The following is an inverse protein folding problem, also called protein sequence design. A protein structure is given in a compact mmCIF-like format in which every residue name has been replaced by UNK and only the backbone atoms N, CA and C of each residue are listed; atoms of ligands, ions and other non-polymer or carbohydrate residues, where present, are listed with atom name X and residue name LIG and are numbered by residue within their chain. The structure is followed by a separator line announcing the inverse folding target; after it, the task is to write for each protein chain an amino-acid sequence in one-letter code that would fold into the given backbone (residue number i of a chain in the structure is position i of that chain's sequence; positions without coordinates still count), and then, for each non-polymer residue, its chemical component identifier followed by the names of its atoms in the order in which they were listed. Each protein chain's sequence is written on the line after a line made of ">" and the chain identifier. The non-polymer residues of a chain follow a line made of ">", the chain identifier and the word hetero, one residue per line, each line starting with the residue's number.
data_IF_921824886847
#
_entry.id   IF_921824886847
#
_cell.length_a   1.000
_cell.length_b   1.000
_cell.length_c   1.000
_cell.angle_alpha   90.00
_cell.angle_beta   90.00
_cell.angle_gamma   90.00
#
_symmetry.space_group_name_H-M   'P 1'
#
loop_
_entity.id
_entity.type
_entity.pdbx_description
1 polymer ?
#
# COMPACT_ATOMS: atom_id res chain seq x y z
N UNK A 1 10.57 -13.78 41.17
CA UNK A 1 9.51 -12.66 40.74
C UNK A 1 10.14 -11.56 39.52
N UNK A 2 11.22 -12.23 38.89
CA UNK A 2 11.47 -11.55 37.57
C UNK A 2 10.96 -11.75 36.34
N UNK A 3 10.82 -13.31 36.35
CA UNK A 3 11.32 -14.11 35.10
C UNK A 3 9.62 -14.36 34.75
N UNK A 4 8.65 -14.18 35.72
CA UNK A 4 7.38 -14.35 34.90
C UNK A 4 6.88 -13.19 34.04
N UNK A 5 7.43 -11.57 34.36
CA UNK A 5 7.44 -10.67 33.36
C UNK A 5 8.01 -10.63 32.42
N UNK A 6 9.03 -10.96 31.93
CA UNK A 6 9.54 -11.37 30.97
C UNK A 6 8.98 -12.01 29.71
N UNK A 7 8.30 -13.20 30.31
CA UNK A 7 7.60 -14.18 29.22
C UNK A 7 6.20 -13.65 29.12
N UNK A 8 5.73 -12.83 30.00
CA UNK A 8 4.41 -11.92 29.35
C UNK A 8 4.54 -10.90 28.04
N UNK A 9 5.59 -9.89 27.81
CA UNK A 9 6.13 -9.41 27.06
C UNK A 9 6.92 -10.03 25.84
N UNK A 10 7.12 -11.50 26.12
CA UNK A 10 7.58 -12.11 24.55
C UNK A 10 6.44 -12.83 23.66
N UNK A 11 5.34 -12.97 24.81
CA UNK A 11 4.34 -13.50 24.38
C UNK A 11 3.06 -12.47 23.56
N UNK A 12 3.12 -11.00 24.03
CA UNK A 12 2.55 -9.91 23.20
C UNK A 12 3.54 -10.01 22.15
N UNK A 13 5.03 -10.39 21.73
CA UNK A 13 5.23 -9.86 20.62
C UNK A 13 5.03 -10.87 19.13
N UNK A 14 4.98 -12.19 20.18
CA UNK A 14 4.49 -13.38 18.85
C UNK A 14 2.95 -12.77 17.72
N UNK A 15 2.14 -11.62 18.15
CA UNK A 15 0.77 -11.91 17.99
C UNK A 15 0.64 -11.37 16.80
N UNK A 16 1.63 -10.22 16.39
CA UNK A 16 1.74 -9.29 15.32
C UNK A 16 2.94 -9.22 14.31
N UNK A 17 2.82 -10.92 13.68
CA UNK A 17 4.10 -11.12 12.53
C UNK A 17 3.32 -10.90 11.42
N UNK A 18 2.38 -10.67 11.19
CA UNK A 18 1.51 -10.03 9.28
C UNK A 18 1.52 -8.79 9.53
N UNK A 19 1.76 -8.66 8.12
CA UNK A 19 1.24 -7.21 6.86
C UNK A 19 0.56 -7.44 6.12
N UNK A 20 -0.30 -6.96 5.99
CA UNK A 20 -1.45 -7.12 4.74
C UNK A 20 -0.84 -5.63 3.88
N UNK A 21 -0.65 -6.26 2.51
CA UNK A 21 -0.62 -5.84 1.07
C UNK A 21 -2.13 -5.40 0.99
N UNK A 22 -2.28 -4.24 0.48
CA UNK A 22 -3.73 -3.85 -0.37
C UNK A 22 -3.07 -3.53 -1.56
N UNK A 23 -4.02 -4.37 -2.61
CA UNK A 23 -3.93 -4.38 -4.20
C UNK A 23 -5.14 -3.44 -5.09
N UNK A 24 -5.42 -3.87 -6.07
CA UNK A 24 -6.57 -3.59 -6.50
C UNK A 24 -7.08 -4.56 -7.56
N UNK A 25 -7.96 -4.42 -7.75
CA UNK A 25 -8.76 -5.53 -8.58
C UNK A 25 -9.26 -4.83 -10.15
N UNK A 26 -8.66 -3.27 -10.35
CA UNK A 26 -8.72 -2.66 -11.71
C UNK A 26 -8.00 -2.92 -12.70
N UNK A 27 -8.84 -3.24 -13.58
CA UNK A 27 -8.11 -3.56 -15.13
C UNK A 27 -7.76 -2.53 -16.14
N UNK A 28 -8.82 -1.66 -16.38
CA UNK A 28 -8.62 -0.33 -16.75
C UNK A 28 -8.77 0.97 -16.22
N UNK A 29 -8.25 1.92 -16.68
CA UNK A 29 -8.28 3.37 -16.27
C UNK A 29 -9.66 3.91 -16.57
N UNK A 30 -10.54 3.55 -15.54
CA UNK A 30 -12.00 4.13 -15.25
C UNK A 30 -12.90 3.30 -16.26
N UNK A 31 -13.74 4.02 -17.32
CA UNK A 31 -14.52 3.89 -18.00
C UNK A 31 -13.62 4.18 -19.53
N UNK A 32 -12.42 4.10 -19.34
CA UNK A 32 -11.48 3.74 -20.86
C UNK A 32 -11.04 2.31 -21.45
N UNK A 33 -10.57 2.65 -21.91
CA UNK A 33 -10.17 1.09 -22.84
C UNK A 33 -8.72 0.70 -22.42
N UNK A 34 -7.77 1.30 -21.87
CA UNK A 34 -6.65 1.83 -21.65
C UNK A 34 -6.07 0.68 -20.41
N UNK A 35 -5.88 -0.13 -20.36
CA UNK A 35 -5.29 -1.10 -19.27
C UNK A 35 -4.70 -0.35 -18.48
N UNK A 36 -5.01 -0.94 -16.91
CA UNK A 36 -4.09 -0.49 -15.89
C UNK A 36 -3.88 -1.80 -14.70
N UNK A 37 -2.76 -1.75 -14.01
CA UNK A 37 -2.27 -2.73 -13.34
C UNK A 37 -1.72 -2.63 -12.30
N UNK A 38 -1.64 -2.98 -10.83
CA UNK A 38 -0.68 -3.11 -9.97
C UNK A 38 0.50 -2.90 -10.39
N UNK A 39 1.41 -2.23 -9.77
CA UNK A 39 3.14 -2.31 -10.51
C UNK A 39 3.85 -3.66 -9.58
N UNK A 40 4.41 -4.57 -10.10
CA UNK A 40 4.52 -5.26 -9.84
C UNK A 40 6.00 -5.45 -9.26
N UNK A 41 6.86 -4.27 -9.20
CA UNK A 41 8.05 -4.34 -8.70
C UNK A 41 7.44 -3.70 -6.79
N UNK A 42 6.42 -2.64 -7.00
CA UNK A 42 5.84 -2.07 -5.71
C UNK A 42 5.21 -3.19 -5.24
N UNK A 43 4.96 -4.80 -5.48
CA UNK A 43 4.53 -5.55 -4.90
C UNK A 43 5.77 -6.49 -3.76
N UNK A 44 6.42 -7.28 -5.14
CA UNK A 44 7.33 -8.00 -4.55
C UNK A 44 8.80 -7.50 -4.08
N UNK A 45 9.05 -6.03 -4.09
CA UNK A 45 10.50 -5.64 -3.29
C UNK A 45 9.80 -5.70 -1.95
N UNK A 46 8.57 -4.95 -1.73
CA UNK A 46 8.64 -4.66 0.00
C UNK A 46 8.29 -6.70 0.42
N UNK A 47 7.37 -7.12 -0.28
CA UNK A 47 7.58 -8.58 -0.27
C UNK A 47 8.27 -9.82 0.21
N UNK A 48 9.31 -9.31 -1.13
CA UNK A 48 10.73 -10.41 -0.38
C UNK A 48 11.88 -9.59 0.94
N UNK A 49 11.51 -8.50 1.10
CA UNK A 49 12.14 -7.60 2.40
C UNK A 49 11.30 -8.55 3.71
N UNK A 50 9.72 -7.89 3.62
CA UNK A 50 9.19 -8.78 4.90
C UNK A 50 8.98 -9.74 4.62
N UNK A 51 9.24 -11.00 3.67
CA UNK A 51 9.30 -12.35 3.85
C UNK A 51 10.49 -12.80 4.52
N UNK A 52 11.80 -12.40 4.38
CA UNK A 52 13.21 -12.66 4.28
C UNK A 52 13.18 -12.23 5.85
N UNK A 53 12.43 -10.78 6.33
CA UNK A 53 12.67 -10.71 7.72
C UNK A 53 11.77 -11.13 8.86
N UNK A 54 11.18 -12.32 8.30
CA UNK A 54 10.10 -13.60 9.24
C UNK A 54 8.58 -13.18 9.39
N UNK A 55 8.55 -11.73 8.80
CA UNK A 55 6.73 -11.74 8.77
C UNK A 55 5.97 -12.65 7.24
N UNK A 56 4.65 -13.03 7.95
CA UNK A 56 3.85 -13.45 6.77
C UNK A 56 2.91 -11.96 6.11
N UNK A 57 3.01 -12.00 4.51
CA UNK A 57 1.95 -11.32 4.05
C UNK A 57 1.16 -11.68 3.20
N UNK A 58 -0.05 -11.56 4.11
CA UNK A 58 -1.52 -11.48 3.21
C UNK A 58 -1.81 -10.61 1.80
N UNK A 59 -2.84 -10.69 1.22
CA UNK A 59 -2.72 -10.02 0.20
C UNK A 59 -4.02 -9.99 0.23
N UNK A 60 -5.04 -8.70 0.01
CA UNK A 60 -6.37 -8.31 0.12
C UNK A 60 -6.64 -7.51 -1.10
N UNK A 61 -8.01 -7.22 -1.36
CA UNK A 61 -8.18 -6.55 -2.57
C UNK A 61 -9.38 -6.59 -2.68
N UNK A 62 -10.29 -5.06 -3.03
CA UNK A 62 -11.32 -4.89 -2.66
C UNK A 62 -12.85 -6.06 -2.44
N UNK A 63 -12.39 -6.81 -3.82
CA UNK A 63 -12.78 -7.84 -4.49
C UNK A 63 -12.84 -9.48 -4.16
N UNK A 64 -11.29 -9.13 -3.46
CA UNK A 64 -10.81 -10.70 -3.86
C UNK A 64 -10.25 -11.07 -4.59
N UNK A 65 -9.60 -12.23 -5.14
CA UNK A 65 -9.84 -13.10 -6.29
C UNK A 65 -8.47 -12.50 -6.52
N UNK A 66 -8.49 -12.71 -8.39
CA UNK A 66 -7.37 -12.20 -9.08
C UNK A 66 -7.27 -10.69 -8.99
N UNK A 67 -5.69 -10.21 -8.92
CA UNK A 67 -5.37 -8.54 -9.58
C UNK A 67 -5.04 -8.43 -10.82
N UNK A 68 -5.17 -7.62 -11.73
CA UNK A 68 -3.95 -7.40 -12.55
C UNK A 68 -2.64 -7.00 -11.90
N UNK A 69 -1.37 -7.13 -12.72
CA UNK A 69 -0.44 -7.05 -12.35
C UNK A 69 0.43 -6.16 -13.59
N UNK A 70 1.57 -5.62 -14.02
CA UNK A 70 1.79 -4.97 -14.58
C UNK A 70 3.29 -4.18 -14.46
N UNK A 71 3.62 -3.59 -15.12
CA UNK A 71 5.17 -2.87 -15.21
C UNK A 71 5.90 -3.74 -15.07
N UNK A 72 6.23 -5.01 -15.35
CA UNK A 72 7.03 -5.97 -15.54
C UNK A 72 8.47 -5.77 -16.25
N UNK A 73 9.48 -6.01 -15.41
CA UNK A 73 10.68 -6.05 -16.11
C UNK A 73 11.54 -6.98 -15.62
N UNK A 74 11.58 -8.03 -16.46
CA UNK A 74 12.53 -9.25 -17.00
C UNK A 74 13.74 -9.59 -17.68
N UNK A 75 14.26 -7.90 -17.08
CA UNK A 75 15.64 -8.23 -17.08
C UNK A 75 16.07 -8.03 -15.52
N UNK A 76 14.96 -7.51 -14.88
CA UNK A 76 15.08 -7.33 -13.27
C UNK A 76 15.31 -8.67 -12.45
N UNK A 77 16.48 -9.40 -11.76
CA UNK A 77 16.46 -10.53 -11.68
C UNK A 77 15.09 -10.79 -10.67
N UNK A 78 15.17 -9.83 -9.72
CA UNK A 78 13.68 -10.33 -8.63
C UNK A 78 12.77 -10.27 -9.54
N UNK A 79 12.34 -9.88 -9.94
CA UNK A 79 10.70 -9.72 -10.97
C UNK A 79 10.88 -10.90 -11.65
N UNK A 80 12.00 -11.08 -12.30
CA UNK A 80 12.10 -12.60 -12.82
C UNK A 80 12.00 -13.70 -11.79
N UNK A 81 12.48 -13.72 -10.74
CA UNK A 81 12.18 -14.73 -10.05
C UNK A 81 10.86 -14.88 -8.95
N UNK A 82 10.11 -13.66 -8.76
CA UNK A 82 8.74 -13.86 -8.41
C UNK A 82 7.50 -13.77 -9.96
N UNK A 83 8.06 -13.46 -10.74
CA UNK A 83 6.87 -13.85 -12.19
C UNK A 83 6.70 -15.27 -12.00
N UNK A 84 8.09 -16.06 -11.56
CA UNK A 84 8.21 -17.39 -12.61
C UNK A 84 7.60 -18.27 -10.89
N UNK A 85 7.27 -17.75 -9.62
CA UNK A 85 7.52 -18.50 -8.45
C UNK A 85 5.70 -18.33 -8.69
N UNK A 86 5.19 -19.90 -8.55
CA UNK A 86 3.95 -20.49 -9.04
C UNK A 86 3.02 -19.89 -7.34
N UNK A 87 3.69 -19.91 -6.47
CA UNK A 87 3.19 -19.91 -4.84
C UNK A 87 2.85 -18.18 -4.63
N UNK A 88 4.07 -17.63 -5.56
CA UNK A 88 3.56 -16.22 -5.16
C UNK A 88 2.53 -15.43 -6.13
N UNK A 89 2.64 -16.29 -7.13
CA UNK A 89 1.51 -15.91 -8.40
C UNK A 89 0.22 -16.51 -7.87
N UNK A 90 0.09 -17.34 -7.38
CA UNK A 90 -1.32 -17.86 -6.96
C UNK A 90 -1.73 -16.93 -5.98
N UNK A 91 -1.18 -16.43 -4.66
CA UNK A 91 -1.56 -15.30 -4.02
C UNK A 91 -2.13 -14.10 -4.73
N UNK A 92 -1.52 -13.67 -5.84
CA UNK A 92 -1.84 -12.58 -6.90
C UNK A 92 -3.52 -12.38 -8.00
N UNK A 93 -3.42 -14.45 -7.92
CA UNK A 93 -5.07 -15.16 -8.89
C UNK A 93 -5.63 -15.10 -7.38
N UNK A 94 -5.37 -15.25 -6.10
CA UNK A 94 -6.26 -15.70 -5.19
C UNK A 94 -6.55 -14.82 -3.70
N UNK A 95 -6.03 -13.42 -4.20
CA UNK A 95 -6.25 -11.66 -2.87
C UNK A 95 -7.96 -12.61 -2.02
N UNK A 96 -7.41 -12.04 -0.99
CA UNK A 96 -8.51 -12.23 0.31
C UNK A 96 -9.51 -10.73 0.18
N UNK A 97 -10.55 -11.22 0.51
CA UNK A 97 -11.65 -10.55 0.72
C UNK A 97 -11.71 -9.61 1.90
N UNK A 98 -12.10 -8.25 2.04
CA UNK A 98 -11.56 -7.46 3.39
C UNK A 98 -12.68 -8.33 4.35
N UNK A 99 -13.43 -8.98 4.11
CA UNK A 99 -14.48 -9.97 5.01
C UNK A 99 -13.40 -10.91 5.62
N UNK A 100 -12.22 -11.18 4.62
CA UNK A 100 -11.47 -12.19 5.50
C UNK A 100 -10.41 -11.92 6.54
N UNK A 101 -10.35 -10.82 6.72
CA UNK A 101 -9.36 -9.82 7.27
C UNK A 101 -9.56 -9.87 8.69
N UNK A 102 -8.74 -9.79 9.77
CA UNK A 102 -9.42 -10.04 11.40
C UNK A 102 -7.76 -8.96 11.42
N UNK A 103 -8.12 -7.62 11.35
CA UNK A 103 -7.08 -6.12 11.54
C UNK A 103 -5.92 -6.33 12.44
N UNK A 104 -6.45 -7.23 13.60
CA UNK A 104 -5.72 -7.61 14.86
C UNK A 104 -4.37 -8.43 15.06
N UNK A 105 -4.69 -9.22 13.57
CA UNK A 105 -3.11 -9.72 13.62
C UNK A 105 -2.45 -9.51 13.09
N UNK A 106 -2.36 -7.79 12.33
CA UNK A 106 -1.76 -6.89 11.33
C UNK A 106 -1.02 -6.15 12.24
N UNK A 107 0.65 -6.15 12.33
CA UNK A 107 1.28 -4.98 12.36
C UNK A 107 1.18 -3.56 11.45
N UNK A 108 1.39 -4.23 10.31
CA UNK A 108 1.21 -2.91 9.42
C UNK A 108 -0.04 -3.43 8.08
N UNK A 109 -0.22 -2.01 7.63
CA UNK A 109 -1.14 -2.16 6.31
C UNK A 109 0.08 -1.57 4.95
N UNK A 110 0.18 -1.98 3.86
CA UNK A 110 0.98 -1.73 2.82
C UNK A 110 -0.15 -1.37 1.80
N UNK A 111 -0.20 -0.05 1.15
CA UNK A 111 -0.64 -0.33 -0.08
C UNK A 111 -0.08 0.16 -1.30
N UNK A 112 0.37 -0.96 -1.98
CA UNK A 112 0.83 -1.00 -3.32
C UNK A 112 0.64 0.14 -4.70
N UNK A 113 1.05 0.27 -5.32
CA UNK A 113 0.60 1.64 -5.99
C UNK A 113 0.68 0.58 -7.68
N UNK A 114 0.74 1.43 -8.60
CA UNK A 114 0.42 1.13 -10.09
C UNK A 114 -0.52 2.11 -10.42
N UNK A 115 -1.00 2.60 -10.92
CA UNK A 115 -2.34 3.24 -11.77
C UNK A 115 -3.59 2.63 -11.50
N UNK A 116 -3.98 0.95 -11.38
CA UNK A 116 -4.86 0.06 -11.14
C UNK A 116 -5.19 0.94 -9.55
N UNK A 117 -4.33 0.99 -8.77
CA UNK A 117 -4.17 1.59 -6.94
C UNK A 117 -5.05 2.59 -6.73
N UNK A 118 -5.36 3.42 -7.88
CA UNK A 118 -6.28 5.00 -7.74
C UNK A 118 -7.85 4.62 -7.47
N UNK A 119 -8.25 3.09 -8.23
CA UNK A 119 -9.31 2.79 -8.41
C UNK A 119 -10.12 2.25 -7.10
N UNK A 120 -11.28 2.57 -6.68
CA UNK A 120 -11.87 0.92 -5.92
C UNK A 120 -10.95 0.64 -4.34
N UNK A 121 -9.87 1.43 -4.38
CA UNK A 121 -9.34 0.88 -3.35
C UNK A 121 -9.70 2.18 -1.87
N UNK A 122 -9.40 3.35 -2.39
CA UNK A 122 -10.04 4.67 -1.98
C UNK A 122 -10.77 4.52 -0.76
N UNK A 123 -12.21 4.29 -1.66
CA UNK A 123 -13.93 4.57 -2.01
C UNK A 123 -14.26 3.11 -1.05
N UNK A 124 -13.33 2.37 -0.85
CA UNK A 124 -13.64 0.81 -0.10
C UNK A 124 -13.88 0.67 1.47
N UNK A 125 -14.85 1.34 1.80
CA UNK A 125 -15.45 1.32 3.54
C UNK A 125 -14.88 -0.35 4.51
N UNK A 126 -14.52 -0.82 3.92
CA UNK A 126 -14.32 -2.12 4.60
C UNK A 126 -12.58 -1.83 4.59
N UNK A 127 -11.78 -1.60 3.31
CA UNK A 127 -10.29 -1.83 3.68
C UNK A 127 -10.18 -0.54 4.43
N UNK A 128 -10.82 0.74 4.46
CA UNK A 128 -10.58 1.39 5.39
C UNK A 128 -10.85 1.75 6.70
N UNK A 129 -12.04 0.76 7.33
CA UNK A 129 -12.02 -0.15 8.75
C UNK A 129 -10.86 -0.51 8.97
N UNK A 130 -10.43 -1.65 8.41
CA UNK A 130 -9.36 -2.47 8.42
C UNK A 130 -8.14 -1.64 8.94
N UNK A 131 -7.97 -0.39 7.62
CA UNK A 131 -6.69 0.38 7.94
C UNK A 131 -6.62 1.07 9.32
N UNK A 132 -7.86 1.46 9.36
CA UNK A 132 -7.92 2.40 10.59
C UNK A 132 -7.90 1.37 12.32
N UNK A 133 -8.52 0.48 12.24
CA UNK A 133 -8.33 -1.07 13.56
C UNK A 133 -6.85 -1.20 13.52
N UNK A 134 -6.07 -1.27 12.52
CA UNK A 134 -4.56 -1.54 12.63
C UNK A 134 -4.13 -0.58 12.99
N UNK A 135 -4.43 0.65 12.36
CA UNK A 135 -3.93 2.10 13.36
C UNK A 135 -3.90 1.87 14.65
N UNK A 136 -5.20 2.22 15.12
CA UNK A 136 -6.02 1.85 16.65
C UNK A 136 -5.10 0.94 17.24
N UNK A 137 -4.72 -0.12 17.00
CA UNK A 137 -3.70 -1.65 17.42
C UNK A 137 -2.35 -0.49 17.38
N UNK A 138 -1.61 0.24 17.24
CA UNK A 138 -0.47 0.46 17.31
C UNK A 138 0.20 0.18 15.58
N UNK A 139 -0.67 -0.05 14.99
CA UNK A 139 0.08 -0.77 13.67
C UNK A 139 0.86 0.63 12.76
N UNK A 140 1.28 0.24 11.59
CA UNK A 140 1.49 1.53 10.75
C UNK A 140 1.12 0.89 9.82
N UNK A 141 0.51 2.30 9.08
CA UNK A 141 -0.09 2.49 7.67
C UNK A 141 1.31 2.86 6.51
N UNK A 142 1.54 1.74 5.80
CA UNK A 142 2.36 2.46 4.50
C UNK A 142 1.74 2.54 3.12
N UNK A 143 2.01 3.04 2.38
CA UNK A 143 1.93 3.54 1.07
C UNK A 143 2.65 3.59 -0.26
N UNK A 144 2.81 3.27 -1.79
CA UNK A 144 3.86 3.84 -2.10
C UNK A 144 3.16 4.28 -3.67
N UNK A 145 3.70 5.35 -4.00
CA UNK A 145 3.50 5.72 -5.51
C UNK A 145 1.37 5.95 -5.58
N UNK A 146 0.91 5.33 -6.81
CA UNK A 146 -0.69 5.53 -6.71
C UNK A 146 -1.31 4.62 -5.70
N UNK A 147 -0.32 3.99 -4.56
CA UNK A 147 -0.54 3.25 -3.66
C UNK A 147 -1.55 4.61 -2.49
N UNK A 148 -0.63 5.39 -2.56
CA UNK A 148 -1.13 6.46 -1.70
C UNK A 148 -2.53 7.44 -1.90
N UNK A 149 -3.37 6.89 -2.80
CA UNK A 149 -4.74 6.70 -2.97
C UNK A 149 -5.36 6.26 -1.97
N UNK A 150 -5.00 4.80 -1.73
CA UNK A 150 -5.63 4.49 -0.60
C UNK A 150 -5.93 4.88 0.91
N UNK A 151 -5.03 5.64 0.90
CA UNK A 151 -5.00 7.00 2.49
C UNK A 151 -5.39 7.61 2.12
N UNK A 152 -6.05 8.36 0.96
CA UNK A 152 -6.56 9.69 1.02
C UNK A 152 -7.75 10.07 1.68
N UNK A 153 -8.43 8.75 2.29
CA UNK A 153 -9.94 8.87 2.85
C UNK A 153 -9.76 8.02 4.45
N UNK A 154 -8.73 8.50 4.47
CA UNK A 154 -8.74 7.43 5.87
C UNK A 154 -9.26 8.03 7.08
N UNK A 155 -9.78 8.05 7.68
CA UNK A 155 -10.58 8.93 8.95
C UNK A 155 -10.52 7.90 10.15
N UNK A 156 -10.40 8.73 11.47
CA UNK A 156 -10.86 8.29 12.57
C UNK A 156 -12.38 8.12 12.93
N UNK A 157 -12.75 7.54 14.06
CA UNK A 157 -14.16 7.38 14.28
C UNK A 157 -15.28 8.58 14.29
N UNK A 158 -14.33 9.63 14.73
CA UNK A 158 -15.13 11.02 14.87
C UNK A 158 -14.99 12.14 13.24
N UNK A 159 -14.51 11.20 11.82
CA UNK A 159 -13.97 11.85 10.70
C UNK A 159 -12.76 12.41 9.97
N UNK A 160 -12.26 12.78 11.54
CA UNK A 160 -10.89 13.27 11.47
C UNK A 160 -10.01 12.95 10.57
N UNK A 161 -9.09 13.20 9.48
CA UNK A 161 -8.00 12.51 9.13
C UNK A 161 -7.01 12.04 9.93
N UNK A 162 -6.59 10.64 10.17
CA UNK A 162 -5.47 9.77 10.87
C UNK A 162 -4.21 10.66 10.63
N UNK A 163 -4.14 10.94 9.33
CA UNK A 163 -3.03 11.44 9.06
C UNK A 163 -3.03 13.74 9.29
N UNK A 164 -3.89 14.19 9.87
CA UNK A 164 -3.65 15.37 9.91
C UNK A 164 -2.77 15.84 10.00
N UNK A 165 -2.13 16.90 9.73
CA UNK A 165 -0.80 17.49 9.87
C UNK A 165 0.59 16.75 9.58
N UNK A 166 0.46 15.39 9.29
CA UNK A 166 1.51 14.75 8.82
C UNK A 166 1.92 14.56 7.18
N UNK A 167 3.58 14.72 7.14
CA UNK A 167 3.84 14.23 5.74
C UNK A 167 3.28 13.18 5.31
N UNK A 168 3.23 13.45 3.96
CA UNK A 168 2.48 12.16 3.51
C UNK A 168 3.48 12.54 1.52
N UNK A 169 3.72 11.49 1.17
CA UNK A 169 4.27 11.49 -0.43
C UNK A 169 3.41 10.19 -0.91
N UNK A 170 3.85 10.13 -2.21
CA UNK A 170 2.76 9.45 -3.29
C UNK A 170 3.15 10.09 -4.72
N UNK A 171 3.31 9.40 -5.66
CA UNK A 171 3.11 9.96 -6.97
C UNK A 171 2.51 11.22 -7.18
N UNK A 172 2.81 12.10 -7.37
CA UNK A 172 2.52 14.03 -7.28
C UNK A 172 2.01 13.69 -8.66
N UNK A 173 1.10 14.85 -8.52
CA UNK A 173 0.59 15.47 -10.05
C UNK A 173 1.88 16.14 -10.65
N UNK A 174 2.72 16.19 -9.93
CA UNK A 174 4.21 17.05 -10.85
C UNK A 174 4.54 16.01 -11.95
N UNK A 175 4.79 14.64 -11.39
CA UNK A 175 5.26 13.84 -12.35
C UNK A 175 4.33 13.31 -13.23
N UNK A 176 2.69 13.40 -13.31
CA UNK A 176 2.32 13.16 -14.24
C UNK A 176 2.29 13.85 -15.40
N UNK A 177 1.63 13.24 -16.60
CA UNK A 177 1.70 13.23 -17.82
C UNK A 177 -0.06 13.48 -17.89
N UNK A 178 -0.57 15.20 -17.70
CA UNK A 178 -2.07 15.61 -17.53
C UNK A 178 -2.45 15.49 -18.74
N UNK A 179 -1.87 14.99 -20.00
CA UNK A 179 -2.43 15.56 -21.54
C UNK A 179 -3.24 14.32 -21.86
N UNK A 180 -2.35 13.45 -20.90
CA UNK A 180 -2.77 11.57 -21.13
C UNK A 180 -4.20 11.34 -20.98
N UNK A 181 -5.22 10.69 -21.86
CA UNK A 181 -5.92 9.85 -21.33
C UNK A 181 -6.00 8.81 -20.22
N UNK A 182 -5.01 8.40 -19.90
CA UNK A 182 -5.40 7.70 -18.67
C UNK A 182 -5.24 8.50 -17.38
N UNK A 183 -4.85 9.53 -17.23
CA UNK A 183 -4.80 10.64 -16.19
C UNK A 183 -6.20 11.35 -16.11
N UNK A 184 -6.48 11.98 -17.05
CA UNK A 184 -8.00 12.30 -17.59
C UNK A 184 -9.14 11.61 -16.86
N UNK A 185 -8.72 10.03 -16.32
CA UNK A 185 -9.86 9.15 -15.95
C UNK A 185 -9.55 9.34 -14.69
N UNK A 186 -8.57 9.39 -13.90
CA UNK A 186 -8.45 9.91 -12.80
C UNK A 186 -9.65 10.17 -11.91
N UNK A 187 -10.02 9.14 -10.77
CA UNK A 187 -11.19 9.82 -9.95
C UNK A 187 -11.26 11.14 -9.24
N UNK A 188 -9.62 11.43 -8.76
CA UNK A 188 -8.96 12.27 -8.03
C UNK A 188 -7.83 12.94 -8.13
N UNK A 189 -7.08 13.49 -7.65
CA UNK A 189 -5.62 13.81 -7.28
C UNK A 189 -5.30 13.59 -6.29
N UNK A 190 -4.08 12.88 -5.87
CA UNK A 190 -3.17 12.13 -4.50
C UNK A 190 -2.96 13.64 -3.52
N UNK A 191 -2.15 14.42 -4.48
CA UNK A 191 -2.07 15.87 -3.96
C UNK A 191 -2.99 16.22 -3.44
N UNK A 192 -4.13 16.47 -4.16
CA UNK A 192 -5.16 17.45 -3.54
C UNK A 192 -5.63 17.05 -2.83
N UNK A 193 -6.12 15.38 -2.92
CA UNK A 193 -7.04 14.74 -1.72
C UNK A 193 -6.81 14.75 -0.49
N UNK A 194 -5.49 14.02 -0.48
CA UNK A 194 -4.23 14.59 0.87
C UNK A 194 -4.43 15.76 1.76
N UNK A 195 -3.72 16.90 0.74
CA UNK A 195 -4.01 18.41 1.75
C UNK A 195 -5.55 18.96 1.58
N UNK A 196 -6.61 18.29 1.06
CA UNK A 196 -7.90 18.46 1.34
C UNK A 196 -8.19 18.28 3.02
N UNK A 197 -7.64 16.98 2.87
CA UNK A 197 -7.66 15.93 4.35
C UNK A 197 -7.05 16.43 5.49
N UNK A 198 -6.13 18.00 5.32
CA UNK A 198 -5.11 18.40 6.20
C UNK A 198 -3.58 17.39 6.78
N UNK A 199 -3.67 16.99 5.57
CA UNK A 199 -2.06 16.59 5.44
C UNK A 199 -1.05 17.33 4.46
N UNK A 200 0.05 17.34 4.94
CA UNK A 200 1.09 17.98 4.27
C UNK A 200 1.60 16.86 3.08
N UNK A 201 1.19 17.10 1.40
CA UNK A 201 1.81 16.64 0.92
C UNK A 201 3.04 17.01 0.33
N UNK A 202 3.67 15.70 0.37
CA UNK A 202 5.19 16.94 0.13
C UNK A 202 5.99 15.32 -0.95
N UNK A 203 7.14 15.58 -1.65
CA UNK A 203 7.79 15.07 -3.23
C UNK A 203 8.92 15.77 -3.50
N UNK A 204 9.73 14.80 -3.81
CA UNK A 204 10.51 15.27 -4.77
C UNK A 204 10.21 15.71 -6.00
N UNK A 205 11.06 16.91 -6.51
CA UNK A 205 10.95 17.19 -7.67
C UNK A 205 11.95 16.38 -9.16
N UNK A 206 12.88 15.10 -8.11
CA UNK A 206 12.87 14.22 -8.65
C UNK A 206 12.65 13.52 -9.01
N UNK A 207 12.56 12.59 -10.34
CA UNK A 207 11.75 11.48 -10.44
C UNK A 207 12.84 10.37 -10.08
N UNK A 208 12.48 9.14 -9.51
CA UNK A 208 13.20 7.94 -9.20
C UNK A 208 14.20 8.26 -8.64
N UNK A 209 14.77 8.86 -7.82
CA UNK A 209 15.40 9.23 -6.56
C UNK A 209 15.57 8.17 -5.41
N UNK A 210 14.39 7.54 -5.05
CA UNK A 210 14.40 6.90 -3.74
C UNK A 210 13.65 7.86 -2.73
N UNK A 211 12.94 8.91 -2.81
CA UNK A 211 12.42 9.90 -1.96
C UNK A 211 10.85 8.87 -1.77
N UNK A 212 11.12 9.41 0.17
CA UNK A 212 10.45 8.67 1.03
C UNK A 212 10.09 9.22 2.39
N UNK A 213 8.81 9.37 3.14
CA UNK A 213 8.79 10.09 4.27
C UNK A 213 8.35 8.89 5.32
N UNK A 214 8.49 9.23 6.37
CA UNK A 214 8.13 8.52 7.65
C UNK A 214 7.81 9.78 8.73
N UNK A 215 6.89 9.56 8.90
CA UNK A 215 6.17 10.57 10.20
C UNK A 215 5.04 9.90 10.88
N UNK A 216 5.59 9.83 12.23
CA UNK A 216 5.09 8.85 13.15
C UNK A 216 4.62 7.43 12.57
N UNK A 217 3.38 7.18 12.49
CA UNK A 217 3.21 6.18 12.08
C UNK A 217 2.87 5.49 10.63
N UNK A 218 3.13 6.93 9.66
CA UNK A 218 3.04 6.61 8.36
C UNK A 218 3.87 6.76 7.67
N UNK A 219 4.60 5.54 6.61
CA UNK A 219 5.48 5.72 5.93
C UNK A 219 5.36 5.22 4.64
N UNK A 220 5.93 6.36 3.88
CA UNK A 220 5.02 6.21 2.41
C UNK A 220 6.21 6.46 0.98
N UNK A 221 5.90 6.29 0.40
CA UNK A 221 7.11 6.44 -0.90
C UNK A 221 6.64 6.99 -2.20
N UNK A 222 7.59 7.96 -2.67
CA UNK A 222 7.03 8.94 -4.24
C UNK A 222 6.56 7.88 -5.06
N UNK A 223 7.55 7.06 -5.37
CA UNK A 223 7.04 6.12 -6.49
C UNK A 223 8.37 4.79 -6.31
N UNK A 224 8.35 3.56 -7.04
CA UNK A 224 9.27 2.33 -7.04
C UNK A 224 10.50 2.26 -6.72
N UNK A 225 11.46 3.54 -6.95
CA UNK A 225 12.58 3.33 -6.28
C UNK A 225 12.35 3.64 -4.76
N UNK A 226 11.37 3.61 -3.89
CA UNK A 226 11.71 3.99 -2.61
C UNK A 226 11.05 2.63 -1.99
N UNK A 227 10.45 1.89 -3.12
CA UNK A 227 10.14 0.47 -2.37
C UNK A 227 11.03 -0.41 -1.30
N UNK A 228 12.18 -0.60 -1.55
CA UNK A 228 13.22 -0.96 -0.51
C UNK A 228 13.17 -0.10 0.68
N UNK A 229 13.31 0.97 0.72
CA UNK A 229 13.40 1.94 1.98
C UNK A 229 12.49 1.83 2.42
N UNK A 230 10.98 1.60 2.03
CA UNK A 230 9.64 1.36 3.20
C UNK A 230 9.59 0.22 3.90
N UNK A 231 10.38 -0.84 3.18
CA UNK A 231 10.48 -1.99 3.92
C UNK A 231 11.52 -2.53 5.01
N UNK A 232 12.90 -1.25 5.48
CA UNK A 232 13.52 -1.24 6.31
C UNK A 232 12.96 -0.48 7.59
#
# INVERSE_FOLDING_TARGET
>A
FFAFSACLMLLNTLGQQRILFVTSNQHYYGSTKLSTANHFEEVIVPYDFFTKAGFQVDIVSPKGGAIPVGYINTSDSLQKKYLYDGWFMDKLEHTRQPSEIIPENYAAIFYSGGGAAIFGVAEDTAIQKIARKIYNNNGIISAICHGTAGIAYLTDEQGNSLYAGRKITGYPDFHENKEMEYYKAFPFSIDKAIKANKGNFVFSQKNKDGFYVVDGRFVTGQDPSAAAKLAT
#
